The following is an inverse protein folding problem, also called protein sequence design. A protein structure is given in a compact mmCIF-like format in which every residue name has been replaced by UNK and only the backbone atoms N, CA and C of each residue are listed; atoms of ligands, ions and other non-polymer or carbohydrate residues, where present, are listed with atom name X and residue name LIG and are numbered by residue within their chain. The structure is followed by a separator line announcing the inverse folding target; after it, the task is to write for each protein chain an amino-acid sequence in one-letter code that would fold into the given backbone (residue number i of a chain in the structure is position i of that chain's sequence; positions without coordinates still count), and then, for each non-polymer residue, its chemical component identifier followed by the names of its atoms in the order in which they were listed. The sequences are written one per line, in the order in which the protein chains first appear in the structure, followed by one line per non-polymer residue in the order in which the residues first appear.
data_IF_333956874520
#
_entry.id   IF_333956874520
#
_cell.length_a   1.000
_cell.length_b   1.000
_cell.length_c   1.000
_cell.angle_alpha   90.00
_cell.angle_beta   90.00
_cell.angle_gamma   90.00
#
_symmetry.space_group_name_H-M   'P 1'
#
loop_
_entity.id
_entity.type
_entity.pdbx_description
1 polymer ?
#
# COMPACT_ATOMS: atom_id res chain seq x y z
N UNK A 1 16.43 15.06 -0.19
CA UNK A 1 16.46 13.89 -0.53
C UNK A 1 15.37 12.97 -0.23
N UNK A 2 14.56 12.16 -0.94
CA UNK A 2 13.55 11.62 -1.06
C UNK A 2 13.56 10.14 -1.43
N UNK A 3 12.79 9.30 -0.39
CA UNK A 3 12.85 7.94 -0.70
C UNK A 3 11.40 7.51 -1.19
N UNK A 4 11.09 6.18 -1.78
CA UNK A 4 10.03 5.24 -1.91
C UNK A 4 9.88 4.34 -1.34
N UNK A 5 7.97 4.29 -1.34
CA UNK A 5 7.19 2.95 -0.70
C UNK A 5 6.71 2.67 -1.76
N UNK A 6 6.76 1.19 -2.36
CA UNK A 6 5.22 1.01 -3.41
C UNK A 6 4.87 -0.15 -2.26
N UNK A 7 3.62 0.02 -2.63
CA UNK A 7 2.76 -1.05 -1.39
C UNK A 7 1.55 -0.64 -2.28
N UNK A 8 0.88 -2.16 -2.12
CA UNK A 8 -0.75 -2.63 -2.98
C UNK A 8 -1.29 -3.43 -1.69
N UNK A 9 -2.45 -2.47 -1.50
CA UNK A 9 -3.66 -2.38 -0.09
C UNK A 9 -4.93 -2.35 -0.93
N UNK A 10 -5.32 -3.33 -2.20
CA UNK A 10 -6.49 -3.09 -2.78
C UNK A 10 -6.88 -1.92 -3.54
N UNK A 11 -7.84 -1.47 -4.21
CA UNK A 11 -8.04 -0.47 -4.97
C UNK A 11 -6.75 0.99 -4.96
N UNK A 12 -6.47 0.93 -5.37
CA UNK A 12 -5.26 2.35 -5.28
C UNK A 12 -5.86 3.57 -5.76
N UNK A 13 -6.94 3.96 -6.08
CA UNK A 13 -7.86 5.24 -5.84
C UNK A 13 -7.45 5.75 -4.60
N UNK A 14 -8.27 5.40 -4.19
CA UNK A 14 -8.63 4.86 -1.86
C UNK A 14 -7.47 5.05 -1.07
N UNK A 15 -6.46 4.25 -1.91
CA UNK A 15 -4.74 3.93 -0.88
C UNK A 15 -4.19 5.91 -1.41
N UNK A 16 -4.18 6.01 -2.85
CA UNK A 16 -3.21 7.01 -3.11
C UNK A 16 -4.12 8.27 -2.49
N UNK A 17 -5.32 8.53 -2.30
CA UNK A 17 -6.04 9.52 -1.57
C UNK A 17 -5.57 9.90 -0.54
N UNK A 18 -5.55 8.83 0.58
CA UNK A 18 -5.09 8.91 1.75
C UNK A 18 -3.88 8.77 2.12
N UNK A 19 -2.56 8.19 1.50
CA UNK A 19 -1.38 8.66 1.66
C UNK A 19 -0.89 9.92 1.21
N UNK A 20 -1.58 10.44 -0.14
CA UNK A 20 -1.60 11.82 -0.61
C UNK A 20 -1.39 13.07 0.72
N UNK A 21 -2.25 12.72 1.90
CA UNK A 21 -2.40 13.26 2.93
C UNK A 21 -1.19 12.93 4.10
N UNK A 22 -0.97 12.38 4.23
CA UNK A 22 0.25 11.48 5.48
C UNK A 22 1.32 13.10 5.19
N UNK A 23 2.03 13.78 6.34
CA UNK A 23 2.81 14.17 6.47
C UNK A 23 4.36 13.43 6.63
N UNK A 24 5.10 13.93 5.48
CA UNK A 24 6.19 13.55 4.83
C UNK A 24 5.94 13.01 3.36
N UNK A 25 4.83 12.90 2.94
CA UNK A 25 4.39 12.22 1.63
C UNK A 25 4.63 13.97 0.99
N UNK A 26 5.37 13.54 -0.22
CA UNK A 26 5.47 14.76 -1.39
C UNK A 26 4.93 14.30 -2.69
N UNK A 27 4.81 12.95 -3.02
CA UNK A 27 4.27 13.46 -4.29
C UNK A 27 3.96 11.13 -3.96
N UNK A 28 2.63 11.19 -4.89
CA UNK A 28 2.10 9.93 -5.25
C UNK A 28 1.62 9.68 -6.70
N UNK A 29 1.82 8.52 -7.10
CA UNK A 29 1.64 7.94 -7.87
C UNK A 29 1.04 6.43 -8.09
N UNK A 30 0.13 6.00 -9.42
CA UNK A 30 -0.70 4.53 -9.27
C UNK A 30 -0.12 3.63 -10.31
N UNK A 31 0.33 2.58 -10.19
CA UNK A 31 0.37 1.94 -11.63
C UNK A 31 0.22 0.16 -11.29
N UNK A 32 0.69 -0.54 -11.63
CA UNK A 32 0.82 -2.14 -11.45
C UNK A 32 2.27 -2.28 -11.09
N UNK A 33 2.29 -3.71 -10.22
CA UNK A 33 3.35 -4.16 -10.25
C UNK A 33 3.39 -5.64 -9.73
N UNK A 34 4.54 -6.21 -9.42
CA UNK A 34 4.68 -7.89 -8.84
C UNK A 34 3.49 -8.73 -9.87
N UNK A 35 3.38 -8.40 -10.88
CA UNK A 35 2.97 -9.53 -11.72
C UNK A 35 3.75 -10.05 -13.26
N UNK A 36 3.09 -10.28 -14.37
CA UNK A 36 4.05 -10.84 -14.99
C UNK A 36 4.28 -10.28 -17.20
N UNK A 37 3.16 -9.34 -16.79
CA UNK A 37 3.18 -8.60 -18.03
C UNK A 37 3.63 -7.20 -18.51
N UNK A 38 4.24 -6.95 -19.42
CA UNK A 38 4.80 -5.87 -19.18
C UNK A 38 3.60 -4.92 -19.86
N UNK A 39 4.05 -3.71 -19.78
CA UNK A 39 3.19 -2.59 -20.72
C UNK A 39 1.91 -2.50 -19.88
N UNK A 40 1.25 -3.00 -18.45
CA UNK A 40 0.11 -3.33 -17.71
C UNK A 40 -0.69 -1.87 -17.70
N UNK A 41 -1.89 -2.32 -18.15
CA UNK A 41 -3.14 -1.53 -18.43
C UNK A 41 -4.47 -1.99 -17.14
N UNK A 42 -5.13 -1.10 -17.03
CA UNK A 42 -6.23 -1.70 -15.96
C UNK A 42 -6.88 -2.40 -16.43
N UNK A 43 -7.20 -2.37 -17.79
CA UNK A 43 -7.92 -3.70 -18.56
C UNK A 43 -7.08 -4.71 -18.69
N UNK A 44 -5.75 -4.94 -18.47
CA UNK A 44 -4.62 -5.90 -18.99
C UNK A 44 -3.69 -5.63 -18.27
N UNK A 45 -3.53 -5.82 -16.29
CA UNK A 45 -2.67 -5.99 -16.39
C UNK A 45 -1.90 -7.54 -15.49
N UNK A 46 -2.76 -8.75 -16.06
CA UNK A 46 -2.27 -9.81 -15.65
C UNK A 46 -2.37 -10.10 -14.73
N UNK A 47 -1.17 -10.52 -13.47
CA UNK A 47 -1.53 -10.92 -12.50
C UNK A 47 -0.84 -9.35 -11.54
N UNK A 48 -0.46 -8.66 -11.94
CA UNK A 48 -0.05 -7.07 -11.07
C UNK A 48 -0.96 -7.13 -10.27
N UNK A 49 -0.84 -6.38 -8.79
CA UNK A 49 -1.29 -5.87 -8.15
C UNK A 49 -1.18 -4.22 -8.36
N UNK A 50 -2.77 -3.63 -8.36
CA UNK A 50 -3.17 -2.33 -7.69
C UNK A 50 -1.95 -1.93 -7.16
N UNK A 51 -1.25 -1.01 -7.76
CA UNK A 51 0.22 -0.21 -6.88
C UNK A 51 -0.01 1.29 -6.71
N UNK A 52 0.57 1.54 -5.41
CA UNK A 52 0.89 3.12 -5.45
C UNK A 52 2.92 3.02 -5.16
N UNK A 53 2.84 4.31 -5.45
CA UNK A 53 4.41 4.28 -5.41
C UNK A 53 4.22 5.99 -4.06
N UNK A 54 4.68 5.87 -3.18
CA UNK A 54 4.79 7.02 -2.63
C UNK A 54 6.08 7.76 -2.25
N UNK A 55 5.91 8.61 -2.55
CA UNK A 55 7.58 9.08 -2.64
C UNK A 55 7.53 10.09 -1.50
N UNK A 56 8.56 10.10 -0.44
CA UNK A 56 8.26 10.75 0.92
C UNK A 56 9.83 11.23 1.67
N UNK A 57 9.95 12.23 2.24
CA UNK A 57 10.81 12.74 2.95
C UNK A 57 11.71 12.34 4.32
N UNK A 58 12.49 11.65 4.62
CA UNK A 58 12.77 11.02 5.55
C UNK A 58 13.41 11.21 6.29
N UNK A 59 13.61 13.10 6.89
CA UNK A 59 13.51 13.84 7.68
C UNK A 59 12.12 14.43 8.08
N UNK A 60 10.97 13.92 7.73
CA UNK A 60 9.79 14.32 8.32
C UNK A 60 8.90 12.91 8.65
N UNK A 61 9.17 11.63 7.99
CA UNK A 61 8.24 10.42 8.07
C UNK A 61 9.18 9.63 7.74
N UNK A 62 9.47 7.93 7.91
CA UNK A 62 9.99 7.00 7.85
C UNK A 62 9.13 5.75 7.54
N UNK A 63 10.15 5.03 6.40
CA UNK A 63 8.93 3.63 5.82
C UNK A 63 8.23 2.85 7.07
N UNK A 64 8.30 3.01 8.42
CA UNK A 64 7.99 2.02 9.58
C UNK A 64 6.62 2.99 9.62
N UNK A 65 6.47 4.05 9.60
CA UNK A 65 5.54 5.01 10.15
C UNK A 65 4.06 4.89 8.68
N UNK A 66 4.90 4.88 7.56
CA UNK A 66 4.26 4.88 6.26
C UNK A 66 3.39 3.17 6.47
N UNK A 67 4.29 2.33 6.79
CA UNK A 67 3.79 0.90 6.92
C UNK A 67 2.79 0.83 8.17
N UNK A 68 2.80 1.36 9.10
CA UNK A 68 1.52 1.31 10.33
C UNK A 68 0.28 1.89 9.75
N UNK A 69 0.29 3.26 8.69
CA UNK A 69 -0.56 3.93 8.20
C UNK A 69 -1.45 2.71 7.36
N UNK A 70 -0.51 2.22 6.51
CA UNK A 70 -1.19 1.01 5.64
C UNK A 70 -1.82 0.21 5.74
N UNK A 71 -0.93 -0.61 7.53
CA UNK A 71 -1.94 -1.77 7.88
C UNK A 71 -2.96 -1.11 8.35
N UNK A 72 -3.33 0.29 8.68
CA UNK A 72 -4.50 0.67 9.30
C UNK A 72 -5.49 1.11 8.40
N UNK A 73 -5.34 1.30 6.74
CA UNK A 73 -6.25 1.83 5.71
C UNK A 73 -6.94 0.71 4.89
N UNK A 74 -6.17 -0.60 5.45
CA UNK A 74 -6.96 -1.81 4.48
C UNK A 74 -6.52 -2.67 5.82
N UNK A 75 -7.25 -3.73 4.98
CA UNK A 75 -7.72 -5.18 5.80
C UNK A 75 -6.11 -6.44 5.35
N UNK A 76 -5.13 -6.54 5.99
CA UNK A 76 -4.26 -7.08 5.32
C UNK A 76 -4.27 -8.69 5.79
N UNK A 77 -5.53 -9.14 6.27
CA UNK A 77 -6.03 -10.20 6.55
C UNK A 77 -6.38 -11.25 5.78
N UNK A 78 -6.91 -10.51 4.28
CA UNK A 78 -8.09 -11.33 3.31
C UNK A 78 -6.76 -11.22 2.15
N UNK A 79 -6.98 -12.92 1.46
CA UNK A 79 -6.09 -13.36 0.84
C UNK A 79 -6.63 -13.16 -0.73
N UNK A 80 -6.08 -12.01 -1.55
CA UNK A 80 -6.11 -11.82 -3.03
C UNK A 80 -7.85 -10.85 -3.07
N UNK A 81 -8.14 -10.20 -1.84
CA UNK A 81 -9.03 -9.53 -1.72
C UNK A 81 -9.04 -8.16 -1.00
N UNK A 82 -9.97 -7.33 -1.46
CA UNK A 82 -9.95 -6.03 -0.31
C UNK A 82 -11.27 -5.64 -0.19
N UNK A 83 -12.04 -5.84 0.95
CA UNK A 83 -13.68 -5.64 0.58
C UNK A 83 -14.29 -5.88 -0.03
N UNK A 84 -14.94 -5.26 -0.88
CA UNK A 84 -16.30 -6.25 -1.62
C UNK A 84 -15.06 -5.75 -3.57
N UNK A 85 -14.04 -5.68 -3.38
CA UNK A 85 -13.03 -6.06 -4.15
C UNK A 85 -12.17 -7.13 -4.40
N UNK A 86 -12.64 -7.83 -5.09
CA UNK A 86 -12.26 -9.79 -5.17
C UNK A 86 -10.84 -9.66 -6.02
N UNK A 87 -10.01 -10.34 -6.31
CA UNK A 87 -9.01 -11.02 -6.99
C UNK A 87 -7.73 -10.50 -6.80
N UNK A 88 -6.55 -10.94 -7.52
CA UNK A 88 -5.11 -10.86 -7.10
C UNK A 88 -5.05 -9.22 -7.65
N UNK A 89 -5.63 -8.42 -8.34
CA UNK A 89 -5.43 -6.88 -8.23
C UNK A 89 -5.35 -6.48 -7.09
N UNK A 90 -6.48 -7.06 -6.30
CA UNK A 90 -6.36 -6.44 -4.73
C UNK A 90 -5.87 -6.62 -3.48
N UNK A 91 -4.75 -7.83 -3.96
CA UNK A 91 -3.90 -8.30 -2.86
C UNK A 91 -3.34 -7.17 -1.95
N UNK A 92 -2.58 -7.22 -1.04
CA UNK A 92 -2.23 -6.91 0.07
C UNK A 92 -0.31 -6.68 -0.12
N UNK A 93 0.63 -6.56 -0.82
CA UNK A 93 1.93 -6.08 -0.89
C UNK A 93 2.71 -5.45 -0.70
N UNK A 94 3.91 -5.70 0.10
CA UNK A 94 4.99 -4.81 0.18
C UNK A 94 6.45 -5.00 -0.72
N UNK A 95 6.34 -3.81 -2.09
CA UNK A 95 7.43 -4.08 -2.86
C UNK A 95 8.49 -3.66 -2.35
N UNK A 96 9.72 -4.20 -1.79
CA UNK A 96 10.99 -3.36 -0.80
C UNK A 96 11.82 -2.72 -1.90
N UNK A 97 12.45 -2.12 -1.89
CA UNK A 97 13.19 -1.68 -2.41
C UNK A 97 14.94 -1.54 -2.11
N UNK A 98 14.67 -2.02 -0.69
CA UNK A 98 16.13 -2.11 -0.08
C UNK A 98 15.74 -3.58 1.33
N UNK A 99 17.35 -3.63 1.33
CA UNK A 99 17.40 -4.41 2.53
C UNK A 99 16.47 -4.36 3.79
N UNK A 100 16.84 -3.04 4.32
CA UNK A 100 16.25 -2.26 5.32
C UNK A 100 14.95 -2.06 4.99
N UNK A 101 14.08 -1.69 3.73
CA UNK A 101 12.89 -1.86 3.76
C UNK A 101 12.54 -3.13 4.23
N UNK A 102 13.05 -4.47 3.35
CA UNK A 102 12.57 -5.81 4.07
C UNK A 102 11.93 -6.16 5.22
N UNK A 103 13.44 -5.45 6.30
CA UNK A 103 13.37 -6.12 7.48
C UNK A 103 12.32 -5.09 8.30
N UNK A 104 11.82 -3.53 8.45
CA UNK A 104 10.79 -3.18 8.45
C UNK A 104 9.76 -3.82 8.20
N UNK A 105 9.44 -4.24 7.05
CA UNK A 105 8.66 -5.14 6.71
C UNK A 105 8.19 -5.88 7.44
N UNK A 106 8.81 -6.89 7.92
CA UNK A 106 9.00 -8.21 8.71
C UNK A 106 8.47 -8.13 9.94
N UNK A 107 9.54 -6.72 10.38
CA UNK A 107 8.98 -6.57 11.70
C UNK A 107 7.97 -5.62 12.08
N UNK A 108 7.46 -5.03 11.19
CA UNK A 108 5.90 -4.25 11.17
C UNK A 108 4.36 -5.82 11.11
N UNK A 109 4.79 -6.64 10.12
CA UNK A 109 4.17 -7.97 10.12
C UNK A 109 3.79 -8.48 11.37
N UNK A 110 5.33 -8.64 12.10
CA UNK A 110 5.42 -9.55 13.44
C UNK A 110 4.78 -8.41 14.39
N UNK A 111 4.73 -7.10 14.77
CA UNK A 111 4.15 -6.66 15.73
C UNK A 111 2.26 -6.93 15.07
N UNK A 112 2.13 -6.31 14.22
CA UNK A 112 0.43 -6.26 13.93
C UNK A 112 0.40 -7.93 14.13
N UNK A 113 0.59 -8.89 13.64
CA UNK A 113 -0.01 -10.09 14.21
C UNK A 113 0.25 -10.69 15.75
N UNK A 114 0.84 -10.26 16.41
CA UNK A 114 1.22 -10.25 17.77
C UNK A 114 0.03 -9.41 18.77
N UNK A 115 -0.44 -8.15 18.03
CA UNK A 115 -1.16 -7.16 18.91
C UNK A 115 -2.16 -7.64 18.91
N UNK A 116 -2.90 -8.59 18.20
CA UNK A 116 -4.33 -9.32 18.09
C UNK A 116 -5.46 -7.88 18.08
N UNK A 117 -4.76 -6.96 17.43
CA UNK A 117 -5.90 -6.01 17.01
C UNK A 117 -6.65 -6.31 15.85
N UNK A 118 -6.08 -6.95 14.67
CA UNK A 118 -6.50 -7.29 13.31
C UNK A 118 -7.76 -8.35 13.21
N UNK A 119 -8.14 -8.21 12.57
CA UNK A 119 -9.25 -9.15 12.34
C UNK A 119 -8.71 -11.12 12.31
N UNK A 120 -7.60 -10.93 11.38
CA UNK A 120 -6.93 -12.29 11.59
C UNK A 120 -5.41 -11.93 11.16
N UNK A 121 -4.67 -12.94 10.54
CA UNK A 121 -3.02 -12.74 10.34
C UNK A 121 -2.98 -11.98 9.41
N UNK A 122 -1.93 -11.78 9.06
CA UNK A 122 -0.91 -10.97 7.81
C UNK A 122 -1.05 -11.84 7.00
N UNK A 123 -1.89 -11.65 5.62
CA UNK A 123 -0.88 -12.65 4.57
C UNK A 123 -0.93 -11.69 3.56
N UNK A 124 -0.24 -10.30 3.93
CA UNK A 124 1.02 -9.50 2.83
C UNK A 124 2.19 -9.91 2.73
N UNK A 125 1.99 -9.91 1.21
CA UNK A 125 3.39 -10.45 0.18
C UNK A 125 4.43 -9.39 0.79
N UNK A 126 5.71 -9.77 1.02
CA UNK A 126 7.17 -8.95 0.94
C UNK A 126 7.89 -9.37 -0.20
N UNK A 127 7.92 -9.09 -1.10
CA UNK A 127 8.75 -9.64 -1.98
C UNK A 127 9.28 -8.31 -3.01
N UNK A 128 10.78 -8.36 -3.31
CA UNK A 128 11.89 -7.20 -4.17
C UNK A 128 10.58 -5.93 -5.12
N UNK A 129 10.87 -5.41 -4.84
CA UNK A 129 10.10 -4.53 -6.16
C UNK A 129 10.96 -4.75 -7.43
N UNK A 130 9.92 -4.87 -8.48
CA UNK A 130 10.18 -5.03 -9.76
C UNK A 130 9.74 -3.99 -10.74
N UNK A 131 9.11 -4.11 -12.41
CA UNK A 131 8.98 -2.89 -12.81
C UNK A 131 7.76 -2.38 -12.12
N UNK A 132 7.42 -1.18 -12.02
CA UNK A 132 6.22 -0.25 -12.19
C UNK A 132 5.43 0.19 -12.85
N UNK A 133 4.48 0.15 -13.56
CA UNK A 133 3.86 0.36 -14.68
C UNK A 133 2.96 1.48 -14.28
N UNK A 134 3.15 2.73 -14.56
CA UNK A 134 2.50 3.73 -14.48
C UNK A 134 0.89 3.29 -14.78
N UNK A 135 0.13 3.35 -14.34
CA UNK A 135 -1.53 3.52 -14.97
C UNK A 135 -1.60 4.86 -15.85
N UNK A 136 -2.85 4.63 -15.98
CA UNK A 136 -3.03 5.68 -17.33
C UNK A 136 -3.62 6.67 -16.63
N UNK A 137 -3.49 8.04 -17.24
CA UNK A 137 -3.79 9.41 -16.66
C UNK A 137 -4.88 9.54 -15.80
N UNK A 138 -6.21 8.89 -16.37
CA UNK A 138 -7.56 8.68 -15.27
C UNK A 138 -7.47 8.43 -14.23
N UNK A 139 -6.55 7.56 -14.08
CA UNK A 139 -6.30 6.51 -12.34
C UNK A 139 -5.32 7.76 -11.85
N UNK A 140 -4.53 8.50 -12.06
CA UNK A 140 -3.52 9.35 -11.11
C UNK A 140 -4.79 10.13 -10.25
N UNK A 141 -4.72 10.12 -9.14
CA UNK A 141 -5.28 11.72 -8.53
C UNK A 141 -6.85 11.33 -8.39
N UNK A 142 -7.20 10.40 -8.78
CA UNK A 142 -9.02 9.86 -9.18
C UNK A 142 -9.67 10.60 -8.02
N UNK A 143 -9.21 10.20 -7.06
CA UNK A 143 -10.28 11.17 -5.65
C UNK A 143 -10.24 11.95 -5.54
N UNK A 144 -8.77 12.63 -5.85
CA UNK A 144 -9.00 14.24 -5.95
C UNK A 144 -9.57 15.06 -6.51
N UNK A 145 -10.00 14.07 -8.64
CA UNK A 145 -10.71 14.70 -9.02
C UNK A 145 -12.21 14.59 -8.67
N UNK A 146 -12.70 13.76 -8.24
CA UNK A 146 -13.56 12.90 -8.01
C UNK A 146 -13.94 12.66 -6.39
N UNK A 147 -13.66 13.61 -5.58
CA UNK A 147 -14.32 13.60 -4.19
C UNK A 147 -15.31 12.13 -3.81
N UNK A 148 -16.29 12.37 -4.49
CA UNK A 148 -17.30 11.33 -3.95
C UNK A 148 -17.59 9.71 -4.66
N UNK A 149 -16.22 9.53 -5.36
CA UNK A 149 -16.08 8.19 -6.14
C UNK A 149 -16.16 7.22 -5.06
N UNK A 150 -15.69 6.01 -5.82
CA UNK A 150 -15.68 4.91 -5.06
C UNK A 150 -14.51 4.70 -4.14
N UNK A 151 -14.70 4.27 -2.78
CA UNK A 151 -13.27 3.76 -2.18
C UNK A 151 -13.57 2.92 -1.01
N UNK A 152 -13.05 1.61 -0.63
CA UNK A 152 -13.39 1.19 0.94
C UNK A 152 -12.48 1.10 1.68
N UNK A 153 -11.32 2.09 1.23
CA UNK A 153 -10.34 2.57 2.27
C UNK A 153 -10.94 3.81 3.32
N UNK A 154 -10.32 3.87 4.74
CA UNK A 154 -10.85 4.22 5.71
C UNK A 154 -9.50 4.41 7.07
N UNK A 155 -8.89 4.97 7.45
CA UNK A 155 -8.30 4.40 8.52
C UNK A 155 -9.04 3.94 9.93
N UNK A 156 -8.80 2.88 10.61
CA UNK A 156 -9.51 2.09 11.12
C UNK A 156 -8.95 2.26 12.68
N UNK A 157 -9.01 2.74 13.79
CA UNK A 157 -9.19 3.76 14.75
C UNK A 157 -7.85 2.48 15.75
N UNK A 158 -8.89 1.24 15.30
CA UNK A 158 -8.47 0.51 16.16
C UNK A 158 -7.50 -0.52 16.08
N UNK A 159 -7.03 -0.25 14.37
CA UNK A 159 -5.92 -0.98 14.42
C UNK A 159 -4.62 -0.04 14.02
N UNK A 160 -4.45 0.39 15.14
CA UNK A 160 -3.18 1.80 14.94
C UNK A 160 -2.20 0.67 16.37
N UNK A 161 -1.03 0.17 15.87
CA UNK A 161 -0.08 -0.22 16.92
C UNK A 161 0.45 0.11 18.00
N UNK A 162 0.63 0.37 18.67
CA UNK A 162 0.73 0.78 20.37
C UNK A 162 2.32 1.42 19.65
N UNK A 163 2.97 2.63 20.19
CA UNK A 163 4.12 2.99 20.12
C UNK A 163 5.07 2.41 20.96
N UNK A 164 6.25 2.03 19.62
CA UNK A 164 7.44 1.11 20.81
C UNK A 164 8.15 2.23 21.24
N UNK A 165 8.75 1.18 22.61
CA UNK A 165 9.69 2.04 23.44
C UNK A 165 10.66 1.66 23.08
N UNK A 166 11.85 2.50 23.46
CA UNK A 166 13.36 2.04 22.96
C UNK A 166 13.92 1.62 24.17
#
# INVERSE_FOLDING_TARGET
MTEKAILAGGCFWGMEELFRHQPGVTATRVGYSGGDVPHATYRDHGTHAETIEVTYDPQQTDFRALLEFFFQVHDPSTANRQGNDIGTSYRSAIFYTTDEQKRIAEDTIADVDASGLWPGKVVTEVTPAGDFWEAEPEHQDYLQRYPNGYTCHFPRPGWKLPRRTA
#
